data_IF_548890975036
#
_entry.id   IF_548890975036
#
_cell.length_a   1.000
_cell.length_b   1.000
_cell.length_c   1.000
_cell.angle_alpha   90.00
_cell.angle_beta   90.00
_cell.angle_gamma   90.00
#
_symmetry.space_group_name_H-M   'P 1'
#
loop_
_entity.id
_entity.type
_entity.pdbx_description
1 polymer ?
#
# COMPACT_ATOMS: atom_id res chain seq x y z
N UNK A 1 24.41 25.82 -9.40
CA UNK A 1 23.51 25.53 -10.91
C UNK A 1 22.23 26.28 -10.41
N UNK A 2 21.43 27.12 -11.19
CA UNK A 2 19.86 27.67 -11.87
C UNK A 2 19.27 26.56 -10.10
N UNK A 3 18.66 26.84 -8.94
CA UNK A 3 17.82 26.15 -8.87
C UNK A 3 16.43 25.33 -9.16
N UNK A 4 16.27 23.87 -9.49
CA UNK A 4 15.08 23.61 -9.70
C UNK A 4 13.47 23.98 -8.79
N UNK A 5 12.34 23.90 -9.99
CA UNK A 5 10.93 23.97 -9.00
C UNK A 5 10.72 22.97 -9.16
N UNK A 6 9.36 22.73 -8.21
CA UNK A 6 9.16 21.47 -7.52
C UNK A 6 8.91 20.29 -8.76
N UNK A 7 8.43 21.03 -9.86
CA UNK A 7 7.86 20.19 -11.32
C UNK A 7 8.99 19.81 -11.61
N UNK A 8 10.44 20.55 -12.00
CA UNK A 8 11.53 20.55 -12.22
C UNK A 8 12.20 19.55 -11.85
N UNK A 9 12.46 19.30 -10.88
CA UNK A 9 12.91 18.33 -9.56
C UNK A 9 12.29 16.87 -9.62
N UNK A 10 10.44 16.40 -9.74
CA UNK A 10 9.96 15.61 -10.00
C UNK A 10 10.44 14.98 -11.03
N UNK A 11 10.54 15.91 -12.57
CA UNK A 11 10.78 15.38 -13.48
C UNK A 11 11.86 14.74 -13.57
N UNK A 12 12.96 15.53 -12.97
CA UNK A 12 14.19 14.65 -12.81
C UNK A 12 14.65 13.44 -12.24
N UNK A 13 13.91 13.30 -11.15
CA UNK A 13 13.98 12.27 -10.07
C UNK A 13 12.90 11.17 -11.09
N UNK A 14 11.92 11.42 -11.67
CA UNK A 14 11.37 10.19 -12.30
C UNK A 14 11.69 9.78 -13.66
N UNK A 15 12.13 10.41 -14.66
CA UNK A 15 12.93 10.25 -15.80
C UNK A 15 14.44 9.54 -15.34
N UNK A 16 14.86 9.18 -13.97
CA UNK A 16 15.67 8.32 -13.93
C UNK A 16 15.94 6.99 -13.75
N UNK A 17 16.85 5.82 -14.22
CA UNK A 17 16.36 4.32 -14.60
C UNK A 17 15.60 4.00 -13.34
N UNK A 18 14.95 3.14 -14.05
CA UNK A 18 14.18 2.07 -13.44
C UNK A 18 14.57 1.04 -12.34
N UNK A 19 16.05 0.76 -12.77
CA UNK A 19 17.00 -0.20 -12.14
C UNK A 19 18.42 0.06 -12.34
N UNK A 20 19.13 0.50 -11.03
CA UNK A 20 20.78 0.80 -11.17
C UNK A 20 21.49 -0.01 -12.05
N UNK A 21 22.48 0.56 -11.65
CA UNK A 21 23.45 -0.10 -12.84
C UNK A 21 24.15 -1.60 -11.66
N UNK A 22 24.04 -1.25 -10.38
CA UNK A 22 24.40 -2.10 -9.25
C UNK A 22 23.18 -2.72 -8.68
N UNK A 23 23.89 -4.31 -8.51
CA UNK A 23 22.65 -5.04 -7.74
C UNK A 23 22.52 -4.44 -5.76
N UNK A 24 21.21 -4.51 -5.78
CA UNK A 24 20.57 -4.79 -4.32
C UNK A 24 20.48 -2.89 -3.86
N UNK A 25 21.28 -3.12 -3.00
CA UNK A 25 20.48 -2.00 -1.90
C UNK A 25 22.13 -1.22 -1.96
N UNK A 26 23.16 -1.71 -2.46
CA UNK A 26 24.22 -1.18 -2.45
C UNK A 26 24.51 0.30 -3.32
N UNK A 27 23.62 0.87 -4.00
CA UNK A 27 23.57 2.35 -4.54
C UNK A 27 22.15 3.27 -3.26
N UNK A 28 21.33 2.73 -2.55
CA UNK A 28 20.99 3.20 -1.67
C UNK A 28 21.93 3.65 -0.39
N UNK A 29 22.73 2.15 -0.25
CA UNK A 29 23.78 2.27 1.31
C UNK A 29 24.78 3.35 1.01
N UNK A 30 25.31 3.42 -0.14
CA UNK A 30 26.68 4.85 -0.88
C UNK A 30 25.53 6.15 -0.49
N UNK A 31 24.51 6.16 -0.78
CA UNK A 31 23.87 7.41 -0.64
C UNK A 31 24.29 7.68 0.75
N UNK A 32 23.03 6.75 1.72
CA UNK A 32 22.70 6.97 3.01
C UNK A 32 23.90 7.36 3.73
N UNK A 33 25.49 6.25 3.27
CA UNK A 33 26.59 6.67 3.96
C UNK A 33 26.83 8.60 3.73
N UNK A 34 27.22 8.89 3.06
CA UNK A 34 27.50 10.06 2.02
C UNK A 34 26.70 10.98 2.57
N UNK A 35 25.34 10.74 3.00
CA UNK A 35 24.22 11.98 3.71
C UNK A 35 24.49 11.60 4.93
N UNK A 36 25.32 11.03 5.69
CA UNK A 36 25.37 11.21 7.40
C UNK A 36 24.66 9.89 8.14
N UNK A 37 24.30 9.06 7.11
CA UNK A 37 23.13 7.85 8.24
C UNK A 37 22.17 8.35 8.25
N UNK A 38 20.90 8.96 8.08
CA UNK A 38 20.11 9.74 8.18
C UNK A 38 19.04 9.05 9.12
N UNK A 39 19.31 7.73 8.63
CA UNK A 39 18.17 6.92 9.57
C UNK A 39 18.61 6.22 10.85
N UNK A 40 19.72 6.14 11.32
CA UNK A 40 20.83 5.88 12.56
C UNK A 40 20.14 6.34 13.55
N UNK A 41 19.59 7.28 13.86
CA UNK A 41 18.95 7.73 15.36
C UNK A 41 16.97 7.81 15.44
N UNK A 42 16.47 6.71 14.56
CA UNK A 42 15.09 6.32 14.02
C UNK A 42 14.98 4.96 14.57
N UNK A 43 13.96 4.08 15.12
CA UNK A 43 13.63 2.83 15.46
C UNK A 43 12.69 2.58 13.62
N UNK A 44 13.17 1.77 13.37
CA UNK A 44 12.90 1.23 12.15
C UNK A 44 11.67 -0.12 11.88
N UNK A 45 10.77 -0.11 11.43
CA UNK A 45 9.54 -1.04 11.10
C UNK A 45 10.13 -1.26 9.57
N UNK A 46 10.38 -2.65 9.50
CA UNK A 46 10.43 -2.56 7.84
C UNK A 46 9.62 -3.75 7.43
N UNK A 47 8.35 -3.29 6.35
CA UNK A 47 7.24 -4.22 5.69
C UNK A 47 7.45 -5.17 4.14
N UNK A 48 7.48 -5.64 3.80
CA UNK A 48 7.80 -6.59 2.98
C UNK A 48 6.03 -7.42 2.65
N UNK A 49 5.95 -7.81 2.02
CA UNK A 49 4.64 -8.49 1.30
C UNK A 49 4.33 -8.24 -0.31
N UNK A 50 3.64 -9.12 -0.81
CA UNK A 50 3.11 -9.00 -2.18
C UNK A 50 2.15 -7.99 -2.06
N UNK A 51 0.92 -7.73 -1.21
CA UNK A 51 -0.59 -7.64 -1.07
C UNK A 51 -1.04 -6.97 0.77
N UNK A 52 -1.25 -6.08 1.24
CA UNK A 52 -1.48 -5.59 2.59
C UNK A 52 0.14 -4.33 2.95
N UNK A 53 0.68 -4.35 2.26
CA UNK A 53 2.20 -3.39 2.77
C UNK A 53 1.53 -2.33 3.48
N UNK A 54 0.96 -1.54 2.53
CA UNK A 54 0.71 -0.01 2.41
C UNK A 54 -0.72 0.35 3.97
N UNK A 55 -1.37 -0.57 3.94
CA UNK A 55 -2.72 -1.26 4.92
C UNK A 55 -1.80 -1.40 6.00
N UNK A 56 -1.00 -2.18 6.19
CA UNK A 56 -0.54 -2.17 7.23
C UNK A 56 0.84 -0.90 7.85
N UNK A 57 1.09 -0.22 6.59
CA UNK A 57 1.96 0.56 6.98
C UNK A 57 0.57 1.69 8.01
N UNK A 58 -0.01 1.91 7.09
CA UNK A 58 -1.00 3.31 7.60
C UNK A 58 -1.56 2.48 8.92
N UNK A 59 -1.81 1.57 9.53
CA UNK A 59 -2.19 1.03 10.96
C UNK A 59 -1.21 1.04 11.67
N UNK A 60 -0.18 1.15 11.58
CA UNK A 60 1.23 1.23 12.47
C UNK A 60 1.38 2.12 12.53
N UNK A 61 1.18 3.24 11.53
CA UNK A 61 1.58 4.97 11.49
C UNK A 61 0.23 5.48 12.72
N UNK A 62 -0.75 4.72 12.29
CA UNK A 62 -1.85 5.67 13.17
C UNK A 62 -2.00 4.90 15.25
N UNK A 63 -1.49 4.19 14.86
CA UNK A 63 -1.07 3.46 16.41
C UNK A 63 0.04 4.04 16.77
N UNK A 64 0.72 4.72 16.48
CA UNK A 64 2.17 4.96 16.76
C UNK A 64 2.12 6.24 17.19
N UNK A 65 1.30 7.06 16.24
CA UNK A 65 0.59 8.60 16.43
C UNK A 65 -0.21 8.58 17.82
N UNK A 66 -1.04 7.71 17.74
CA UNK A 66 -2.38 7.64 19.07
C UNK A 66 -0.85 7.63 20.28
N UNK A 67 0.08 6.66 20.27
CA UNK A 67 1.11 6.35 21.18
C UNK A 67 2.01 8.07 21.60
N UNK A 68 1.19 8.80 20.69
CA UNK A 68 2.88 10.21 20.54
C UNK A 68 4.06 9.92 20.40
N UNK A 69 4.50 8.84 19.11
CA UNK A 69 5.40 8.77 19.09
C UNK A 69 5.55 9.33 17.35
N UNK A 70 5.98 10.70 17.04
CA UNK A 70 6.43 10.91 16.18
C UNK A 70 7.00 10.00 14.87
N UNK A 71 6.51 9.62 13.63
CA UNK A 71 6.51 8.59 12.92
C UNK A 71 6.54 9.09 11.53
N UNK A 72 7.39 8.68 10.93
CA UNK A 72 7.99 8.98 9.25
C UNK A 72 6.76 7.51 8.64
N UNK A 73 6.12 7.76 7.74
CA UNK A 73 5.56 6.71 7.16
C UNK A 73 6.51 6.42 5.26
N UNK A 74 6.79 5.82 4.63
CA UNK A 74 7.38 5.69 3.53
C UNK A 74 6.48 4.29 2.73
N UNK A 75 5.83 5.09 1.83
CA UNK A 75 5.34 3.84 1.12
C UNK A 75 5.20 4.12 -0.52
N UNK A 76 4.72 3.43 -1.22
CA UNK A 76 4.25 2.95 -3.10
C UNK A 76 4.10 2.10 -3.29
N UNK A 77 3.37 2.32 -4.65
CA UNK A 77 3.44 3.77 -5.26
C UNK A 77 2.52 4.95 -4.69
N UNK A 78 2.74 5.86 -4.98
CA UNK A 78 1.37 7.01 -4.72
C UNK A 78 -0.20 6.81 -5.51
N UNK A 79 -0.51 7.47 -4.97
CA UNK A 79 -2.20 7.70 -6.09
C UNK A 79 -2.53 8.46 -7.19
N UNK A 80 -2.13 9.87 -6.22
CA UNK A 80 -2.15 11.35 -7.18
C UNK A 80 -1.34 12.11 -6.80
N UNK A 81 -0.60 13.00 -5.55
CA UNK A 81 0.83 13.16 -5.27
C UNK A 81 1.61 11.98 -5.08
N UNK A 82 2.98 12.66 -5.51
CA UNK A 82 3.86 11.90 -5.10
C UNK A 82 4.36 12.44 -3.65
N UNK A 83 4.07 13.44 -3.48
CA UNK A 83 4.19 13.72 -1.32
C UNK A 83 3.71 12.90 -0.86
N UNK A 84 2.48 11.84 -1.25
CA UNK A 84 1.88 10.36 -0.53
C UNK A 84 3.05 9.39 0.02
N UNK A 85 4.48 9.69 -0.91
CA UNK A 85 5.49 8.48 -0.18
C UNK A 85 5.76 8.73 0.52
N UNK A 86 5.99 10.61 1.32
CA UNK A 86 6.71 10.65 2.52
C UNK A 86 5.99 11.79 3.61
N UNK A 87 5.56 10.69 4.39
CA UNK A 87 4.53 11.38 5.34
C UNK A 87 5.05 11.58 6.86
N UNK A 88 4.32 12.49 7.53
CA UNK A 88 5.37 12.31 9.03
C UNK A 88 3.70 12.12 9.73
N UNK A 89 3.56 11.58 10.56
CA UNK A 89 2.12 11.48 11.55
C UNK A 89 1.09 12.14 10.39
N UNK A 90 0.73 11.27 9.38
CA UNK A 90 -0.10 11.22 8.56
C UNK A 90 -0.55 12.50 7.74
N UNK A 91 0.79 13.46 7.21
CA UNK A 91 0.86 14.90 7.28
C UNK A 91 2.30 14.28 6.01
N UNK A 92 1.63 14.44 4.49
CA UNK A 92 2.97 14.26 3.24
C UNK A 92 3.47 15.87 3.47
N UNK A 93 4.78 15.53 3.17
CA UNK A 93 6.02 16.26 2.62
C UNK A 93 5.23 17.65 2.25
N UNK A 94 6.15 18.31 2.94
CA UNK A 94 5.94 19.78 1.57
C UNK A 94 6.20 20.15 0.30
N UNK A 95 6.05 20.64 -0.49
CA UNK A 95 5.84 21.01 -1.82
C UNK A 95 7.62 21.44 -1.84
N UNK A 96 7.93 22.70 -1.01
CA UNK A 96 8.92 23.39 -0.44
C UNK A 96 10.12 22.62 -0.19
N UNK A 97 10.05 21.77 0.83
CA UNK A 97 10.87 20.54 1.49
C UNK A 97 11.17 19.83 0.08
N UNK A 98 10.20 18.73 -0.72
CA UNK A 98 10.64 18.24 -2.01
C UNK A 98 11.42 19.09 -2.61
N UNK A 99 11.22 20.19 -2.83
CA UNK A 99 12.29 20.99 -3.69
C UNK A 99 13.61 21.06 -3.49
N UNK A 100 13.69 21.56 -1.94
CA UNK A 100 14.90 21.90 -1.56
C UNK A 100 15.82 20.57 -1.07
N UNK A 101 14.78 19.29 -0.99
CA UNK A 101 15.98 18.08 -0.67
C UNK A 101 16.30 17.66 -2.10
N UNK A 102 15.44 17.91 -2.96
CA UNK A 102 15.26 17.44 -4.02
C UNK A 102 16.76 18.02 -5.08
N UNK A 103 16.77 19.47 -4.81
CA UNK A 103 17.87 20.10 -5.59
C UNK A 103 19.24 19.37 -5.01
N UNK A 104 18.73 19.43 -3.72
CA UNK A 104 20.35 19.13 -2.79
C UNK A 104 20.55 17.70 -3.28
N UNK A 105 20.01 16.52 -3.21
CA UNK A 105 20.08 15.28 -3.79
C UNK A 105 20.34 14.94 -5.28
N UNK A 106 20.14 15.86 -5.79
CA UNK A 106 20.69 16.01 -7.20
C UNK A 106 21.81 16.65 -7.86
N UNK A 107 22.01 17.64 -6.84
CA UNK A 107 23.61 18.44 -6.79
C UNK A 107 24.62 17.34 -6.60
N UNK A 108 24.33 16.40 -5.60
CA UNK A 108 25.33 15.26 -5.19
C UNK A 108 25.74 14.32 -5.52
N UNK A 109 27.31 14.35 -5.72
CA UNK A 109 27.79 12.99 -6.60
C UNK A 109 27.80 11.98 -5.21
N UNK A 110 26.82 10.93 -5.78
CA UNK A 110 27.43 9.18 -4.63
C UNK A 110 28.19 8.93 -5.71
N UNK A 111 29.09 8.91 -6.52
CA UNK A 111 30.08 7.95 -7.46
C UNK A 111 29.12 7.18 -7.89
N UNK A 112 27.75 6.93 -8.18
CA UNK A 112 26.63 5.99 -8.64
C UNK A 112 25.78 6.30 -9.18
N UNK A 113 25.23 5.62 -9.97
CA UNK A 113 23.78 6.39 -10.51
C UNK A 113 22.57 5.93 -9.78
N UNK A 114 21.88 6.65 -8.89
CA UNK A 114 20.59 6.53 -8.03
C UNK A 114 19.68 6.33 -9.36
N UNK A 115 18.94 5.59 -8.63
CA UNK A 115 17.32 5.04 -9.61
C UNK A 115 16.43 5.80 -8.84
N UNK A 116 15.07 6.44 -8.98
CA UNK A 116 13.90 7.16 -8.68
C UNK A 116 13.91 6.82 -7.37
N UNK A 117 13.73 5.54 -7.01
CA UNK A 117 13.71 4.85 -5.48
C UNK A 117 14.39 5.05 -4.84
N UNK A 118 15.60 4.99 -4.90
CA UNK A 118 16.85 5.32 -4.39
C UNK A 118 16.63 7.11 -3.88
N UNK A 119 16.56 7.89 -4.67
CA UNK A 119 16.18 9.61 -4.33
C UNK A 119 14.95 9.78 -3.45
N UNK A 120 13.73 8.73 -3.66
CA UNK A 120 12.65 8.67 -2.89
C UNK A 120 13.28 8.95 -1.20
N UNK A 121 13.92 7.17 -0.97
CA UNK A 121 14.08 6.82 -0.06
C UNK A 121 14.83 7.80 1.10
N UNK A 122 16.33 8.42 0.02
CA UNK A 122 17.26 9.53 0.87
C UNK A 122 16.44 10.53 1.19
N UNK A 123 15.90 11.02 0.05
CA UNK A 123 14.55 12.34 0.43
C UNK A 123 13.82 11.79 2.08
N UNK A 124 13.48 10.73 1.90
CA UNK A 124 12.65 10.50 3.42
C UNK A 124 13.03 10.69 4.01
N UNK A 125 13.91 9.38 4.14
CA UNK A 125 14.96 9.80 5.28
C UNK A 125 15.24 10.85 6.12
N UNK A 126 15.57 11.74 5.52
CA UNK A 126 16.46 13.07 5.52
C UNK A 126 15.27 13.70 6.05
N UNK A 127 14.21 14.07 5.35
CA UNK A 127 12.93 14.30 6.09
C UNK A 127 12.51 14.25 7.52
N UNK A 128 12.12 12.73 7.86
CA UNK A 128 12.17 11.86 9.29
C UNK A 128 13.53 12.74 9.99
N UNK A 129 14.71 12.95 9.78
CA UNK A 129 15.81 13.03 10.86
C UNK A 129 15.61 14.64 10.68
N UNK A 130 15.13 15.32 10.02
CA UNK A 130 14.85 16.93 10.05
C UNK A 130 13.90 17.09 10.84
N UNK A 131 12.40 16.16 10.93
CA UNK A 131 11.43 16.36 11.37
C UNK A 131 11.51 15.50 13.25
N UNK A 132 12.44 15.08 12.90
CA UNK A 132 13.11 14.69 14.75
C UNK A 132 11.80 13.04 14.95
N UNK A 133 11.94 12.32 13.68
CA UNK A 133 10.99 10.98 13.66
C UNK A 133 12.14 10.08 15.12
N UNK A 134 10.81 9.64 15.77
CA UNK A 134 11.58 8.99 16.92
C UNK A 134 11.23 6.93 15.94
N UNK A 135 10.23 6.88 15.04
CA UNK A 135 10.12 5.30 14.52
C UNK A 135 9.85 6.31 12.67
N UNK A 136 10.03 5.24 12.30
CA UNK A 136 10.18 4.83 10.65
C UNK A 136 9.42 3.85 10.25
N UNK A 137 8.62 3.67 9.61
CA UNK A 137 7.97 2.94 8.62
C UNK A 137 8.04 2.48 7.42
N UNK A 138 8.55 1.68 6.86
CA UNK A 138 9.26 1.64 5.74
C UNK A 138 8.67 0.71 4.88
N UNK A 139 7.79 1.04 3.83
CA UNK A 139 7.33 0.05 2.78
C UNK A 139 8.15 -0.61 1.80
N UNK A 140 8.65 -1.87 1.34
CA UNK A 140 9.53 -2.34 0.23
C UNK A 140 8.60 -1.60 -0.79
N UNK A 141 9.48 -1.74 -1.95
CA UNK A 141 9.02 -1.05 -3.44
C UNK A 141 8.83 -2.59 -4.35
N UNK A 142 10.00 -3.28 -4.30
CA UNK A 142 9.78 -4.74 -5.05
C UNK A 142 10.46 -5.56 -4.19
N UNK A 143 9.88 -6.66 -4.28
CA UNK A 143 10.74 -7.75 -3.34
C UNK A 143 11.34 -7.25 -2.27
N UNK A 144 12.53 -7.39 -1.67
CA UNK A 144 12.93 -7.19 -0.22
C UNK A 144 14.34 -7.07 -0.31
N UNK A 145 15.04 -8.13 -0.55
CA UNK A 145 16.48 -8.88 -0.73
C UNK A 145 17.62 -7.74 -1.35
N UNK A 146 17.11 -7.35 -2.78
CA UNK A 146 17.17 -6.54 -3.49
C UNK A 146 16.93 -4.69 -3.54
N UNK A 147 16.07 -4.65 -2.81
CA UNK A 147 15.21 -3.15 -2.40
C UNK A 147 15.89 -2.13 -1.80
N UNK A 148 16.21 -0.97 -2.60
CA UNK A 148 16.37 0.22 -2.37
C UNK A 148 16.44 0.14 -0.58
N UNK A 149 15.28 -0.34 0.28
CA UNK A 149 14.85 0.42 1.50
C UNK A 149 15.70 -0.74 2.69
N UNK A 150 15.90 -2.04 1.38
CA UNK A 150 17.28 -2.86 2.36
C UNK A 150 18.60 -2.28 2.94
N UNK A 151 18.90 -1.04 2.06
CA UNK A 151 19.71 0.01 3.23
C UNK A 151 19.54 0.81 4.22
N UNK A 152 18.67 0.10 5.00
CA UNK A 152 18.33 1.20 6.41
C UNK A 152 19.20 0.36 7.33
N UNK A 153 19.56 -0.77 7.49
CA UNK A 153 20.42 -1.79 8.14
C UNK A 153 19.63 -2.31 9.16
N UNK A 154 19.42 -2.77 10.03
CA UNK A 154 18.85 -3.52 11.17
C UNK A 154 17.39 -3.28 11.39
N UNK A 155 16.05 -3.31 10.97
CA UNK A 155 14.92 -2.77 11.97
C UNK A 155 14.91 -3.71 13.01
N UNK A 156 14.22 -2.92 13.84
CA UNK A 156 13.59 -3.43 15.23
C UNK A 156 12.48 -4.32 15.15
N UNK A 157 11.40 -3.94 13.89
CA UNK A 157 10.51 -5.32 13.74
C UNK A 157 10.30 -5.24 12.20
N UNK A 158 10.93 -6.34 11.78
CA UNK A 158 10.17 -6.90 10.27
C UNK A 158 8.67 -7.26 9.96
N UNK A 159 7.83 -6.70 9.08
CA UNK A 159 6.74 -7.38 9.21
C UNK A 159 6.58 -7.66 7.76
N UNK A 160 6.13 -9.07 7.45
CA UNK A 160 6.15 -9.68 5.86
C UNK A 160 4.66 -10.28 5.90
N UNK A 161 3.56 -9.26 5.45
CA UNK A 161 2.33 -9.21 4.60
C UNK A 161 2.21 -10.24 3.94
N UNK A 162 1.11 -10.60 3.73
CA UNK A 162 0.46 -11.81 2.41
C UNK A 162 1.32 -11.73 1.08
N UNK A 163 2.15 -13.25 0.90
CA UNK A 163 2.89 -13.33 -0.49
C UNK A 163 1.93 -14.41 -1.10
N UNK A 164 2.18 -13.50 -2.46
CA UNK A 164 1.08 -14.26 -3.87
C UNK A 164 1.83 -13.80 -4.97
N UNK A 165 1.21 -14.79 -6.27
CA UNK A 165 2.26 -14.48 -7.17
C UNK A 165 1.74 -12.64 -7.77
N UNK A 166 3.23 -11.97 -7.96
CA UNK A 166 2.65 -10.59 -8.87
C UNK A 166 4.22 -10.58 -9.01
N UNK A 167 4.49 -9.92 -10.12
CA UNK A 167 6.31 -9.56 -10.60
C UNK A 167 7.16 -10.35 -10.80
N UNK A 168 6.25 -11.63 -11.17
CA UNK A 168 7.39 -12.95 -11.61
C UNK A 168 8.54 -12.93 -12.60
N UNK A 169 8.48 -12.06 -13.22
CA UNK A 169 9.21 -12.15 -14.21
C UNK A 169 11.13 -11.01 -13.45
N UNK A 170 10.55 -10.69 -12.41
CA UNK A 170 11.55 -10.19 -11.69
C UNK A 170 12.01 -10.83 -10.20
N UNK A 171 11.08 -11.42 -9.25
CA UNK A 171 10.81 -11.84 -8.04
C UNK A 171 10.86 -13.79 -8.36
N UNK A 172 10.51 -14.27 -9.45
CA UNK A 172 10.32 -15.48 -9.74
C UNK A 172 9.31 -15.98 -9.65
N UNK A 173 9.06 -17.72 -10.39
CA UNK A 173 7.81 -17.93 -11.06
C UNK A 173 7.35 -18.87 -9.65
N UNK A 174 7.65 -19.19 -8.75
CA UNK A 174 7.05 -19.98 -7.95
C UNK A 174 6.86 -19.05 -5.64
N UNK A 175 5.81 -19.40 -5.42
CA UNK A 175 5.78 -18.84 -4.30
C UNK A 175 7.07 -18.58 -3.27
N UNK A 176 7.46 -20.19 -3.28
CA UNK A 176 9.32 -20.14 -2.49
C UNK A 176 10.11 -18.88 -2.72
N UNK A 177 10.52 -18.69 -3.86
CA UNK A 177 11.41 -18.03 -4.77
C UNK A 177 11.08 -16.08 -4.45
N UNK A 178 9.19 -16.10 -4.82
CA UNK A 178 8.57 -14.51 -4.26
C UNK A 178 8.93 -14.52 -3.19
N UNK A 179 8.91 -15.55 -1.57
CA UNK A 179 8.96 -15.32 -0.41
C UNK A 179 10.86 -14.97 -0.20
N UNK A 180 11.37 -15.87 -0.70
CA UNK A 180 13.03 -15.60 -0.46
C UNK A 180 13.33 -14.37 -0.77
N UNK A 181 12.78 -13.40 -2.23
CA UNK A 181 13.32 -12.62 -2.28
C UNK A 181 12.60 -11.28 -0.98
N UNK A 182 11.27 -11.70 -0.51
CA UNK A 182 11.15 -10.83 0.53
C UNK A 182 11.46 -11.32 1.89
N UNK A 183 11.98 -12.45 2.17
CA UNK A 183 12.49 -12.99 3.88
C UNK A 183 13.74 -11.85 3.41
N UNK A 184 14.60 -11.49 2.58
CA UNK A 184 15.98 -10.47 2.75
C UNK A 184 15.77 -9.44 2.81
N UNK A 185 14.54 -8.78 4.12
CA UNK A 185 14.67 -8.00 4.92
C UNK A 185 14.62 -8.42 6.27
N UNK A 186 15.04 -9.76 6.59
CA UNK A 186 14.50 -10.48 8.09
C UNK A 186 16.12 -10.92 8.05
N UNK A 187 16.87 -10.19 9.06
CA UNK A 187 18.01 -9.54 9.39
C UNK A 187 17.82 -9.84 11.29
N UNK A 188 19.63 -10.62 10.98
CA UNK A 188 19.92 -10.47 13.04
C UNK A 188 20.01 -9.78 13.81
N UNK A 189 18.60 -9.99 14.85
CA UNK A 189 18.50 -9.07 16.30
C UNK A 189 17.11 -8.23 15.85
N UNK A 190 16.73 -8.32 14.55
CA UNK A 190 14.75 -7.74 14.09
C UNK A 190 13.91 -8.76 14.92
N UNK A 191 12.90 -8.52 15.48
CA UNK A 191 11.58 -9.29 15.92
C UNK A 191 10.78 -9.45 14.68
N UNK A 192 10.16 -10.76 14.36
CA UNK A 192 9.86 -10.97 12.85
C UNK A 192 8.11 -11.09 13.25
N UNK A 193 6.83 -10.32 12.74
CA UNK A 193 6.02 -10.71 12.48
C UNK A 193 5.52 -10.73 11.18
N UNK A 194 4.70 -12.07 10.54
CA UNK A 194 4.02 -12.26 9.59
C UNK A 194 3.00 -13.01 9.63
N UNK A 195 2.39 -12.30 8.67
CA UNK A 195 0.76 -12.28 8.13
C UNK A 195 1.05 -14.20 7.90
N UNK A 196 -0.18 -14.98 7.71
CA UNK A 196 -0.50 -16.36 7.39
C UNK A 196 -0.28 -16.39 6.39
N UNK A 197 0.50 -17.71 5.69
CA UNK A 197 1.28 -17.73 4.25
C UNK A 197 1.00 -18.97 3.74
N UNK A 198 0.63 -19.65 2.46
CA UNK A 198 0.78 -20.57 1.80
C UNK A 198 2.00 -21.06 2.37
N UNK A 199 2.01 -22.50 2.67
CA UNK A 199 3.20 -23.28 3.30
C UNK A 199 4.35 -22.98 2.76
N UNK A 200 4.56 -23.03 1.33
CA UNK A 200 6.19 -23.16 0.52
C UNK A 200 6.68 -21.61 0.98
N UNK A 201 5.61 -20.30 1.30
CA UNK A 201 6.28 -19.25 1.84
C UNK A 201 6.66 -19.41 3.12
N UNK A 202 5.75 -19.71 3.67
CA UNK A 202 6.11 -19.66 5.11
C UNK A 202 6.95 -20.61 5.59
N UNK A 203 7.48 -21.95 5.09
CA UNK A 203 8.74 -22.00 5.44
C UNK A 203 9.71 -21.11 5.00
N UNK A 204 9.95 -21.28 3.93
CA UNK A 204 11.13 -20.24 3.73
C UNK A 204 11.27 -19.29 4.28
N UNK A 205 10.32 -18.39 4.87
CA UNK A 205 10.13 -17.10 5.87
C UNK A 205 10.99 -17.89 7.09
N UNK A 206 10.47 -18.50 7.57
CA UNK A 206 10.74 -19.66 9.07
C UNK A 206 12.48 -19.86 9.00
N UNK A 207 12.65 -20.84 8.26
CA UNK A 207 14.41 -20.80 7.86
C UNK A 207 14.96 -19.61 7.61
N UNK A 208 14.41 -18.72 6.99
CA UNK A 208 15.72 -17.55 7.10
C UNK A 208 15.51 -17.14 8.11
N UNK A 209 14.31 -16.76 9.01
CA UNK A 209 14.32 -16.36 10.21
C UNK A 209 15.24 -17.20 11.69
N UNK A 210 15.04 -18.56 11.63
CA UNK A 210 15.89 -19.24 11.65
C UNK A 210 17.79 -18.92 11.70
N UNK A 211 17.94 -18.91 10.34
CA UNK A 211 19.20 -18.61 9.89
C UNK A 211 19.53 -17.39 10.51
N UNK A 212 18.82 -16.15 10.54
CA UNK A 212 19.37 -15.19 11.16
C UNK A 212 18.93 -15.12 12.63
N UNK A 213 18.65 -15.92 13.27
CA UNK A 213 18.54 -16.07 14.87
C UNK A 213 17.82 -14.99 15.50
N UNK A 214 16.29 -14.69 14.41
CA UNK A 214 15.17 -14.07 14.99
C UNK A 214 15.01 -14.56 16.49
N UNK A 215 14.64 -13.91 17.34
CA UNK A 215 14.20 -13.89 18.77
C UNK A 215 13.01 -14.11 19.14
N UNK A 216 12.43 -12.80 18.32
CA UNK A 216 10.75 -13.40 18.59
C UNK A 216 10.11 -13.34 17.06
N UNK A 217 9.34 -14.28 16.93
CA UNK A 217 8.65 -14.30 15.96
C UNK A 217 6.62 -14.16 16.61
N UNK A 218 6.14 -13.82 15.56
CA UNK A 218 4.83 -13.61 15.80
C UNK A 218 4.00 -13.68 14.44
N UNK A 219 3.00 -14.79 14.42
CA UNK A 219 2.04 -14.35 13.44
C UNK A 219 1.20 -14.40 13.78
N UNK A 220 0.34 -13.14 12.54
CA UNK A 220 -0.97 -12.65 12.66
C UNK A 220 -1.71 -14.44 12.04
N UNK A 221 -2.79 -14.86 12.79
CA UNK A 221 -3.14 -16.23 12.55
C UNK A 221 -4.89 -15.61 12.44
N UNK A 222 -5.52 -15.72 11.03
CA UNK A 222 -6.76 -15.26 10.87
C UNK A 222 -8.23 -16.15 11.84
N UNK A 223 -7.59 -17.29 12.59
CA UNK A 223 -8.35 -17.94 13.58
C UNK A 223 -8.20 -17.70 14.50
N UNK A 224 -7.33 -16.25 15.02
CA UNK A 224 -7.73 -15.00 16.26
C UNK A 224 -8.45 -14.26 16.00
N UNK A 225 -8.81 -14.02 14.61
CA UNK A 225 -9.51 -13.02 14.25
C UNK A 225 -11.17 -13.81 14.60
N UNK A 226 -12.51 -12.67 15.44
CA UNK A 226 -13.39 -13.60 15.50
C UNK A 226 -14.17 -12.30 15.63
N UNK A 227 -15.65 -12.57 16.02
CA UNK A 227 -17.08 -11.35 16.02
C UNK A 227 -16.71 -10.57 14.98
N UNK A 228 -16.22 -10.66 13.69
CA UNK A 228 -16.70 -9.99 12.55
C UNK A 228 -18.19 -9.86 12.55
N UNK A 229 -17.97 -8.18 11.87
CA UNK A 229 -19.82 -7.66 11.56
C UNK A 229 -19.34 -6.41 10.61
N UNK A 230 -20.20 -6.12 10.26
CA UNK A 230 -20.28 -4.84 9.61
C UNK A 230 -21.60 -4.02 9.76
N UNK A 231 -21.20 -2.74 9.90
CA UNK A 231 -22.55 -1.90 10.90
C UNK A 231 -22.10 -0.47 10.22
N UNK A 232 -23.08 0.40 10.15
CA UNK A 232 -23.04 1.56 9.31
C UNK A 232 -21.48 2.11 8.66
N UNK A 233 -21.38 1.09 7.56
CA UNK A 233 -20.33 1.42 6.88
C UNK A 233 -19.05 1.19 7.32
N UNK A 234 -18.69 0.77 8.86
CA UNK A 234 -17.37 0.16 9.56
C UNK A 234 -17.44 -1.59 9.86
N UNK A 235 -16.05 -1.80 9.96
CA UNK A 235 -15.99 -3.18 10.40
C UNK A 235 -15.76 -3.19 11.73
N UNK A 236 -16.37 -4.29 12.59
CA UNK A 236 -15.75 -4.63 13.59
C UNK A 236 -15.19 -6.13 14.15
N UNK A 237 -14.13 -6.32 14.79
CA UNK A 237 -13.74 -7.67 14.99
C UNK A 237 -12.91 -7.44 16.34
N UNK A 238 -12.88 -9.23 16.95
CA UNK A 238 -11.82 -9.28 17.74
C UNK A 238 -10.50 -10.12 16.84
N UNK A 239 -9.70 -10.13 18.13
CA UNK A 239 -8.32 -10.62 17.48
C UNK A 239 -7.90 -10.55 19.36
N UNK A 240 -7.19 -12.13 19.36
CA UNK A 240 -7.08 -12.29 20.54
C UNK A 240 -7.84 -11.45 21.62
N UNK A 241 -6.99 -10.94 22.76
CA UNK A 241 -7.49 -10.06 24.14
C UNK A 241 -8.19 -8.96 23.56
N UNK A 242 -8.25 -8.45 22.43
CA UNK A 242 -8.82 -7.33 21.92
C UNK A 242 -10.03 -7.33 21.55
N UNK A 243 -11.07 -7.21 22.29
CA UNK A 243 -12.33 -7.51 22.06
C UNK A 243 -13.05 -6.09 21.28
N UNK A 244 -14.01 -6.57 20.30
CA UNK A 244 -14.85 -5.65 19.66
C UNK A 244 -13.73 -4.36 19.21
N UNK A 245 -12.90 -4.48 18.20
CA UNK A 245 -12.18 -3.67 17.45
C UNK A 245 -12.95 -2.92 16.47
N UNK A 246 -13.35 -1.44 16.55
CA UNK A 246 -13.84 -1.04 15.51
C UNK A 246 -12.64 0.12 14.08
N UNK A 247 -13.14 -1.13 12.76
CA UNK A 247 -12.30 -0.34 11.54
C UNK A 247 -12.74 0.37 10.59
N UNK A 248 -12.44 1.09 10.25
CA UNK A 248 -13.03 2.22 9.12
C UNK A 248 -12.24 1.79 7.58
N UNK A 249 -11.10 0.97 7.44
CA UNK A 249 -10.86 0.26 6.39
C UNK A 249 -11.69 -0.68 6.14
N UNK A 250 -12.25 -0.74 4.98
CA UNK A 250 -13.27 -2.02 4.58
C UNK A 250 -12.64 -3.07 3.80
N UNK A 251 -13.13 -4.78 4.07
CA UNK A 251 -12.31 -5.56 3.08
C UNK A 251 -11.95 -6.95 4.35
N UNK A 252 -12.35 -8.22 4.05
CA UNK A 252 -12.10 -8.64 4.24
C UNK A 252 -10.43 -9.55 4.81
N UNK A 253 -9.14 -9.20 4.08
CA UNK A 253 -8.11 -9.20 3.85
C UNK A 253 -7.28 -7.67 5.39
N UNK A 254 -8.36 -7.17 5.23
CA UNK A 254 -7.97 -5.89 6.56
C UNK A 254 -8.08 -6.29 7.95
N UNK A 255 -8.62 -7.57 8.17
CA UNK A 255 -8.64 -8.12 9.20
C UNK A 255 -7.18 -9.12 9.81
N UNK A 256 -6.57 -9.34 8.60
CA UNK A 256 -4.93 -10.05 8.60
C UNK A 256 -4.02 -8.91 8.69
N UNK A 257 -4.29 -7.75 7.76
CA UNK A 257 -3.57 -6.64 7.80
C UNK A 257 -3.50 -5.95 9.25
N UNK A 258 -4.63 -5.71 9.89
CA UNK A 258 -5.03 -5.24 11.15
C UNK A 258 -4.05 -5.94 12.18
N UNK A 259 -4.71 -7.56 12.06
CA UNK A 259 -3.82 -8.33 13.34
C UNK A 259 -2.54 -7.86 12.89
N UNK A 260 -1.32 -8.18 12.17
CA UNK A 260 0.04 -7.43 11.84
C UNK A 260 0.70 -6.89 12.35
N UNK A 261 -0.15 -5.52 11.95
CA UNK A 261 -0.13 -3.97 12.38
C UNK A 261 -0.37 -3.87 14.34
N UNK A 262 -1.24 -4.89 14.94
CA UNK A 262 -1.68 -4.56 16.38
C UNK A 262 -0.38 -5.53 16.75
N UNK A 263 0.24 -6.76 16.22
CA UNK A 263 1.17 -7.77 16.71
C UNK A 263 2.60 -7.00 16.81
N UNK A 264 2.81 -6.27 15.87
CA UNK A 264 4.13 -5.05 15.58
C UNK A 264 4.03 -4.29 16.41
N UNK A 265 2.86 -3.37 16.49
CA UNK A 265 2.80 -2.70 17.44
C UNK A 265 2.99 -2.91 18.72
N UNK A 266 2.55 -3.71 19.51
CA UNK A 266 2.59 -4.97 20.80
C UNK A 266 4.21 -4.52 21.09
N UNK A 267 5.14 -5.20 20.21
CA UNK A 267 6.55 -5.43 19.98
C UNK A 267 7.07 -4.16 20.61
N UNK A 268 6.88 -3.21 19.61
CA UNK A 268 7.27 -1.91 19.46
C UNK A 268 7.41 -1.13 20.37
N UNK A 269 5.59 -1.31 20.98
CA UNK A 269 5.76 -0.39 22.60
C UNK A 269 5.83 -1.31 23.55
N UNK A 270 5.89 -2.39 23.45
CA UNK A 270 6.48 -3.03 25.02
C UNK A 270 8.00 -2.88 25.29
N UNK A 271 8.69 -2.42 24.13
CA UNK A 271 10.26 -2.61 24.24
C UNK A 271 10.82 -0.58 24.69
N UNK A 272 9.43 0.08 24.59
CA UNK A 272 9.65 1.44 24.80
C UNK A 272 8.59 1.67 26.55
N UNK A 273 9.05 0.52 27.40
CA UNK A 273 8.04 0.56 28.52
C UNK A 273 6.04 0.99 28.44
N UNK A 274 6.17 1.04 27.69
CA UNK A 274 4.67 1.40 27.80
C UNK A 274 3.73 0.11 27.82
N UNK A 275 2.69 0.67 28.96
CA UNK A 275 2.28 -0.45 29.48
C UNK A 275 1.20 -1.09 28.75
N UNK A 276 0.57 -2.67 29.40
CA UNK A 276 -0.40 -3.27 28.30
C UNK A 276 -1.68 -2.68 28.22
N UNK A 277 -2.43 -1.83 29.26
CA UNK A 277 -3.21 -1.52 28.87
C UNK A 277 -3.13 0.27 28.44
N UNK A 278 -2.14 0.97 28.40
CA UNK A 278 -1.47 2.07 27.46
C UNK A 278 -1.86 2.01 25.95
N UNK A 279 -1.05 0.31 25.60
CA UNK A 279 -0.89 -0.38 24.47
C UNK A 279 -2.07 -0.11 23.38
N UNK A 280 -3.21 -1.15 24.59
CA UNK A 280 -4.74 -1.63 24.53
C UNK A 280 -5.03 -0.41 24.05
N UNK A 281 -5.16 0.91 24.59
CA UNK A 281 -6.29 1.92 24.03
C UNK A 281 -5.03 2.47 22.99
N UNK A 282 -4.23 2.66 22.43
CA UNK A 282 -3.55 3.17 21.14
C UNK A 282 -3.37 2.36 20.14
N UNK A 283 -3.91 1.11 20.35
CA UNK A 283 -3.92 0.01 18.93
C UNK A 283 -5.46 0.09 19.02
N UNK A 284 -6.44 0.11 19.68
CA UNK A 284 -7.66 0.29 19.59
C UNK A 284 -8.09 1.98 19.09
N UNK A 285 -7.31 2.88 19.31
CA UNK A 285 -7.90 4.42 18.99
C UNK A 285 -7.00 4.58 17.52
N UNK A 286 -5.79 3.73 17.14
CA UNK A 286 -5.16 4.11 16.02
C UNK A 286 -5.78 2.58 14.56
N UNK A 287 -6.52 1.69 15.07
CA UNK A 287 -6.90 1.11 14.38
C UNK A 287 -8.58 1.91 13.71
N UNK A 288 -9.35 2.17 14.52
CA UNK A 288 -10.43 3.02 14.59
C UNK A 288 -10.37 4.59 13.47
N UNK A 289 -8.97 4.87 13.69
CA UNK A 289 -8.69 6.15 13.09
C UNK A 289 -8.13 6.46 11.63
N UNK A 290 -7.23 4.90 11.08
CA UNK A 290 -6.90 4.50 9.99
C UNK A 290 -8.03 4.58 9.07
N UNK A 291 -7.03 5.67 7.95
CA UNK A 291 -7.61 5.44 6.78
C UNK A 291 -6.49 5.17 5.42
N UNK A 292 -6.45 4.74 4.66
CA UNK A 292 -5.71 4.18 3.44
C UNK A 292 -6.12 4.49 2.08
N UNK A 293 -5.99 4.97 1.37
CA UNK A 293 -7.12 5.56 0.17
C UNK A 293 -6.57 4.53 -0.92
N UNK A 294 -7.84 4.55 -2.09
CA UNK A 294 -7.72 3.47 -3.12
C UNK A 294 -7.44 1.88 -2.23
N UNK A 295 -8.39 1.98 -1.48
CA UNK A 295 -8.53 0.19 -0.47
C UNK A 295 -10.14 0.22 -0.06
N UNK A 296 -10.65 -0.36 -0.86
CA UNK A 296 -12.20 -0.69 -0.68
C UNK A 296 -13.00 0.69 -0.42
N UNK A 297 -12.33 1.92 -0.75
CA UNK A 297 -12.53 3.40 -0.34
C UNK A 297 -14.40 3.99 -1.10
N UNK A 298 -14.97 4.07 -0.39
CA UNK A 298 -16.57 4.85 -0.60
C UNK A 298 -16.39 6.16 -0.45
N UNK A 299 -16.13 6.39 -2.23
CA UNK A 299 -16.09 8.10 -2.85
C UNK A 299 -17.60 8.44 -2.38
N UNK A 300 -18.84 7.36 -2.91
CA UNK A 300 -19.73 8.09 -2.89
C UNK A 300 -20.88 7.28 -2.15
N UNK A 301 -21.86 7.25 -1.28
CA UNK A 301 -23.11 6.79 -0.51
C UNK A 301 -24.02 6.39 -1.04
N UNK A 302 -24.33 7.71 -2.27
CA UNK A 302 -25.84 7.47 -2.54
C UNK A 302 -25.79 8.53 -3.99
N UNK A 303 -25.72 8.08 -4.90
CA UNK A 303 -25.18 6.69 -5.57
C UNK A 303 -24.32 5.98 -5.05
N UNK A 304 -24.28 4.72 -4.52
CA UNK A 304 -22.77 3.70 -4.00
C UNK A 304 -21.72 3.93 -5.29
N UNK A 305 -20.63 4.36 -5.02
CA UNK A 305 -19.49 4.31 -5.92
C UNK A 305 -18.32 3.97 -4.77
N UNK A 306 -17.65 2.64 -5.17
CA UNK A 306 -16.07 2.79 -4.36
C UNK A 306 -15.13 2.36 -5.24
N UNK A 307 -14.22 2.71 -4.89
CA UNK A 307 -12.63 1.95 -5.51
C UNK A 307 -11.54 1.55 -4.96
N UNK A 308 -11.22 0.22 -5.51
CA UNK A 308 -10.09 -0.63 -4.85
C UNK A 308 -8.99 -0.70 -5.81
N UNK A 309 -7.93 -0.15 -5.27
CA UNK A 309 -6.10 -0.79 -6.02
C UNK A 309 -5.94 -2.28 -6.23
N UNK A 310 -7.00 -3.47 -6.40
CA UNK A 310 -6.62 -4.85 -6.57
C UNK A 310 -6.37 -4.63 -8.03
N UNK A 311 -5.24 -5.58 -8.14
CA UNK A 311 -4.64 -5.36 -9.45
C UNK A 311 -3.42 -6.95 -9.89
N UNK A 312 -3.97 -7.60 -9.35
CA UNK A 312 -3.60 -9.03 -9.01
C UNK A 312 -4.55 -9.85 -8.83
N UNK A 313 -4.34 -11.37 -8.95
CA UNK A 313 -5.37 -12.43 -9.12
C UNK A 313 -5.68 -12.35 -7.68
N UNK A 314 -4.57 -12.56 -6.81
CA UNK A 314 -4.87 -12.43 -4.72
C UNK A 314 -5.73 -11.21 -4.53
N UNK A 315 -5.56 -9.86 -4.88
CA UNK A 315 -6.17 -8.66 -4.64
C UNK A 315 -7.18 -8.58 -4.84
N UNK A 316 -7.67 -9.78 -6.11
CA UNK A 316 -8.84 -9.75 -6.87
C UNK A 316 -9.66 -10.39 -6.05
N UNK A 317 -8.95 -11.56 -6.00
CA UNK A 317 -10.14 -12.72 -5.27
C UNK A 317 -10.55 -12.03 -3.49
N UNK A 318 -9.30 -10.90 -3.11
CA UNK A 318 -9.67 -10.46 -1.66
C UNK A 318 -10.78 -9.59 -1.50
N UNK A 319 -10.89 -8.78 -3.15
CA UNK A 319 -11.83 -8.06 -3.18
C UNK A 319 -13.52 -8.81 -3.41
N UNK A 320 -13.12 -9.68 -4.11
CA UNK A 320 -14.59 -10.26 -4.22
C UNK A 320 -14.91 -10.98 -3.14
N UNK A 321 -14.24 -11.72 -2.29
CA UNK A 321 -14.86 -12.68 -0.97
C UNK A 321 -15.15 -10.91 0.23
N UNK A 322 -14.45 -10.06 -0.22
CA UNK A 322 -15.26 -8.37 0.90
C UNK A 322 -16.15 -8.29 0.47
N UNK A 323 -16.69 -8.05 -1.24
CA UNK A 323 -17.95 -8.04 -1.91
C UNK A 323 -19.16 -8.44 -1.26
N UNK A 324 -18.73 -10.24 -1.76
CA UNK A 324 -19.45 -11.50 -1.19
C UNK A 324 -20.04 -11.17 0.77
N UNK A 325 -19.22 -11.00 1.37
CA UNK A 325 -18.93 -10.67 2.93
C UNK A 325 -20.14 -9.39 2.79
N UNK A 326 -19.56 -8.22 3.00
CA UNK A 326 -20.03 -6.56 3.21
C UNK A 326 -21.71 -6.86 2.51
N UNK A 327 -21.81 -7.41 1.45
CA UNK A 327 -22.91 -7.14 0.34
C UNK A 327 -23.42 -8.56 0.24
N UNK A 328 -24.00 -9.03 0.94
CA UNK A 328 -24.54 -10.41 0.61
C UNK A 328 -25.41 -10.71 -0.47
N UNK A 329 -25.06 -11.52 -1.38
CA UNK A 329 -26.57 -11.34 -2.29
C UNK A 329 -26.77 -10.34 -3.58
N UNK A 330 -25.80 -9.45 -3.59
CA UNK A 330 -25.88 -8.58 -4.32
C UNK A 330 -24.85 -8.51 -5.83
N UNK A 331 -25.40 -7.48 -6.72
CA UNK A 331 -24.77 -7.49 -8.05
C UNK A 331 -24.02 -6.22 -8.16
N UNK A 332 -22.93 -6.21 -9.12
CA UNK A 332 -22.12 -5.22 -8.82
C UNK A 332 -21.95 -4.47 -10.35
N UNK A 333 -22.23 -3.10 -10.83
CA UNK A 333 -21.26 -2.75 -11.90
C UNK A 333 -20.08 -2.75 -11.77
N UNK A 334 -19.39 -3.34 -12.54
CA UNK A 334 -18.05 -2.98 -12.51
C UNK A 334 -16.89 -2.54 -13.55
N UNK A 335 -15.94 -1.35 -13.08
CA UNK A 335 -15.10 -0.07 -14.16
C UNK A 335 -13.81 -0.72 -13.74
N UNK A 336 -13.44 -1.75 -14.46
CA UNK A 336 -11.80 -1.95 -15.18
C UNK A 336 -11.06 -1.31 -15.54
N UNK A 337 -9.86 -1.14 -14.56
CA UNK A 337 -8.71 -0.48 -15.94
C UNK A 337 -7.53 -1.33 -14.98
N UNK A 338 -6.78 -1.48 -16.11
CA UNK A 338 -5.57 -2.57 -16.26
C UNK A 338 -4.34 -2.54 -16.67
N UNK A 339 -3.47 -3.15 -16.32
CA UNK A 339 -1.74 -3.12 -16.73
C UNK A 339 -1.69 -4.09 -18.01
N UNK A 340 -1.75 -4.40 -19.23
CA UNK A 340 -1.49 -5.41 -20.21
C UNK A 340 -0.51 -6.70 -19.70
N UNK A 341 0.72 -6.38 -18.27
CA UNK A 341 1.51 -6.78 -18.03
C UNK A 341 1.03 -7.71 -16.66
N UNK A 342 -0.22 -7.99 -16.16
CA UNK A 342 -1.26 -8.22 -15.33
C UNK A 342 -2.21 -9.77 -15.88
N UNK A 343 -2.48 -10.37 -15.11
CA UNK A 343 -2.95 -11.63 -15.17
C UNK A 343 -4.67 -11.63 -14.93
N UNK A 344 -4.90 -10.32 -16.29
CA UNK A 344 -6.19 -9.78 -16.10
C UNK A 344 -7.29 -10.78 -16.60
N UNK A 345 -7.09 -12.01 -16.85
CA UNK A 345 -8.26 -13.28 -17.02
C UNK A 345 -8.64 -13.36 -15.78
N UNK A 346 -7.65 -13.94 -15.04
CA UNK A 346 -7.84 -14.57 -13.81
C UNK A 346 -8.98 -13.59 -12.79
N UNK A 347 -8.62 -12.03 -13.27
CA UNK A 347 -9.26 -11.08 -12.05
C UNK A 347 -10.83 -11.13 -12.64
N UNK A 348 -10.88 -11.21 -14.28
CA UNK A 348 -12.02 -11.35 -15.17
C UNK A 348 -13.05 -12.41 -14.10
N UNK A 349 -12.24 -13.44 -14.08
CA UNK A 349 -13.10 -14.48 -13.68
C UNK A 349 -13.74 -14.97 -12.50
N UNK A 350 -12.76 -14.32 -11.37
CA UNK A 350 -13.01 -13.74 -10.25
C UNK A 350 -14.38 -12.75 -10.01
N UNK A 351 -14.36 -11.84 -10.56
CA UNK A 351 -15.57 -11.20 -10.38
C UNK A 351 -17.04 -10.87 -11.32
N UNK A 352 -16.95 -12.14 -12.72
CA UNK A 352 -17.67 -12.50 -13.10
C UNK A 352 -19.37 -12.67 -12.81
N UNK A 353 -19.02 -14.08 -11.36
CA UNK A 353 -20.07 -13.74 -10.38
C UNK A 353 -20.78 -13.17 -9.75
N UNK A 354 -20.01 -12.06 -9.90
CA UNK A 354 -20.63 -10.94 -8.87
C UNK A 354 -21.14 -9.95 -9.61
N UNK A 355 -20.78 -9.75 -11.54
CA UNK A 355 -21.40 -8.54 -11.66
C UNK A 355 -22.64 -8.76 -12.31
N UNK A 356 -23.15 -7.02 -12.64
CA UNK A 356 -23.98 -7.14 -13.18
C UNK A 356 -23.62 -7.14 -14.54
N UNK A 357 -22.35 -6.22 -15.08
CA UNK A 357 -21.90 -5.33 -16.24
C UNK A 357 -20.34 -5.12 -16.00
N UNK A 358 -19.69 -4.69 -16.87
CA UNK A 358 -18.11 -4.13 -17.11
C UNK A 358 -18.49 -2.63 -17.51
N UNK A 359 -17.51 -2.01 -17.37
CA UNK A 359 -17.14 -1.04 -18.17
C UNK A 359 -15.84 -1.15 -18.22
N UNK A 360 -14.70 -0.85 -19.53
CA UNK A 360 -13.92 -0.53 -19.18
C UNK A 360 -12.78 0.22 -19.63
N UNK A 361 -11.75 0.77 -18.58
CA UNK A 361 -11.08 2.15 -19.30
C UNK A 361 -9.47 1.81 -19.70
N UNK A 362 -9.02 2.53 -21.37
CA UNK A 362 -7.65 2.71 -21.04
C UNK A 362 -6.84 3.40 -19.84
N UNK A 363 -6.27 3.20 -19.10
CA UNK A 363 -5.71 3.72 -17.58
C UNK A 363 -4.12 5.02 -18.88
N UNK A 364 -4.28 5.74 -18.35
CA UNK A 364 -3.16 6.82 -18.74
C UNK A 364 -1.58 5.90 -18.23
N UNK A 365 -1.10 5.46 -19.22
CA UNK A 365 0.17 4.32 -18.42
C UNK A 365 0.58 3.55 -20.12
N UNK A 366 1.95 3.79 -20.59
CA UNK A 366 2.37 3.14 -21.64
C UNK A 366 2.25 2.20 -21.88
N UNK A 367 1.71 1.01 -20.45
CA UNK A 367 1.69 -0.05 -19.95
C UNK A 367 0.10 -0.84 -19.99
N UNK A 368 -0.89 0.29 -20.11
CA UNK A 368 -2.09 -0.12 -19.94
C UNK A 368 -2.65 -1.24 -20.96
N UNK A 369 -3.58 -1.74 -20.55
CA UNK A 369 -4.30 -2.60 -21.65
C UNK A 369 -5.48 -1.79 -22.27
N UNK A 370 -5.55 -1.51 -23.84
CA UNK A 370 -6.64 -0.75 -24.19
C UNK A 370 -8.15 -1.22 -23.69
N UNK A 371 -8.95 -0.24 -23.53
CA UNK A 371 -10.33 -0.68 -23.14
C UNK A 371 -11.02 -1.34 -24.11
N UNK A 372 -10.79 -1.42 -25.22
CA UNK A 372 -11.45 -2.35 -26.24
C UNK A 372 -11.13 -3.63 -26.06
N UNK A 373 -9.94 -3.82 -26.00
CA UNK A 373 -9.62 -4.91 -26.27
C UNK A 373 -10.33 -5.70 -24.50
N UNK A 374 -9.77 -4.87 -23.92
CA UNK A 374 -10.54 -5.92 -22.23
C UNK A 374 -11.90 -6.10 -22.23
N UNK A 375 -12.41 -5.03 -23.13
CA UNK A 375 -14.11 -5.08 -23.70
C UNK A 375 -14.59 -6.40 -24.63
N UNK A 376 -14.37 -6.65 -25.09
CA UNK A 376 -13.96 -7.83 -25.69
C UNK A 376 -13.49 -8.90 -25.76
N UNK A 377 -12.51 -9.04 -24.34
CA UNK A 377 -12.20 -10.56 -23.86
C UNK A 377 -13.08 -10.73 -22.60
N UNK A 378 -14.01 -9.76 -21.63
CA UNK A 378 -15.04 -9.88 -20.96
C UNK A 378 -16.40 -9.94 -21.85
N UNK A 379 -16.69 -9.83 -22.54
CA UNK A 379 -18.04 -10.11 -23.77
C UNK A 379 -17.75 -11.36 -24.10
N UNK A 380 -16.86 -12.03 -24.54
CA UNK A 380 -15.90 -13.19 -25.27
C UNK A 380 -16.43 -14.41 -24.16
N UNK A 381 -16.64 -13.99 -22.41
CA UNK A 381 -17.25 -15.10 -22.00
C UNK A 381 -18.48 -15.12 -21.54
N UNK A 382 -19.54 -14.47 -22.40
CA UNK A 382 -20.50 -14.65 -22.73
C UNK A 382 -21.53 -14.60 -20.80
N UNK A 383 -21.17 -14.26 -19.77
CA UNK A 383 -22.03 -14.12 -18.99
C UNK A 383 -22.80 -12.68 -18.43
N UNK A 384 -21.95 -11.51 -19.01
CA UNK A 384 -22.48 -10.38 -18.78
C UNK A 384 -22.16 -9.23 -19.90
N UNK A 385 -22.61 -8.07 -20.06
CA UNK A 385 -22.26 -7.04 -21.08
C UNK A 385 -20.54 -6.38 -20.73
N UNK A 386 -20.37 -6.16 -21.18
CA UNK A 386 -19.04 -5.34 -21.37
C UNK A 386 -19.04 -4.25 -22.46
N UNK A 387 -19.02 -2.90 -21.83
CA UNK A 387 -18.67 -1.52 -23.06
C UNK A 387 -17.75 -0.88 -22.70
N UNK A 388 -17.59 0.40 -23.21
CA UNK A 388 -16.38 1.35 -22.52
C UNK A 388 -17.12 2.19 -22.00
N UNK A 389 -16.15 3.13 -20.99
CA UNK A 389 -16.42 3.85 -20.14
C UNK A 389 -15.73 5.36 -21.34
N UNK A 390 -16.19 6.25 -21.74
CA UNK A 390 -16.17 7.40 -22.46
C UNK A 390 -15.46 8.56 -21.72
N UNK A 391 -16.11 8.82 -20.30
CA UNK A 391 -15.29 9.74 -19.48
C UNK A 391 -15.77 9.55 -17.86
N UNK A 392 -15.09 10.21 -17.39
CA UNK A 392 -15.37 9.68 -15.51
C UNK A 392 -16.12 10.49 -15.03
N UNK A 393 -17.07 11.63 -16.14
CA UNK A 393 -18.46 12.26 -15.88
C UNK A 393 -19.54 11.11 -15.84
N UNK A 394 -19.06 9.91 -16.17
CA UNK A 394 -20.31 8.78 -16.40
C UNK A 394 -20.17 8.09 -14.73
N UNK A 395 -18.67 8.55 -13.85
CA UNK A 395 -18.84 8.16 -12.67
C UNK A 395 -19.52 9.16 -11.76
N UNK A 396 -19.66 9.90 -11.65
CA UNK A 396 -20.15 11.23 -11.29
C UNK A 396 -21.95 10.86 -10.31
N UNK A 397 -21.58 11.45 -9.06
CA UNK A 397 -23.14 10.71 -8.88
C UNK A 397 -24.18 11.11 -9.08
N UNK A 398 -24.88 11.64 -9.80
CA UNK A 398 -26.04 11.95 -11.03
C UNK A 398 -26.19 11.69 -12.09
N UNK A 399 -25.00 10.54 -12.45
CA UNK A 399 -24.41 9.42 -13.41
C UNK A 399 -24.95 8.36 -13.53
N UNK A 400 -24.91 7.96 -11.94
CA UNK A 400 -24.43 6.69 -11.51
C UNK A 400 -25.84 5.37 -11.48
N UNK A 401 -26.29 3.94 -11.57
CA UNK A 401 -27.08 3.86 -11.21
C UNK A 401 -27.40 3.42 -9.52
N UNK A 402 -28.61 4.49 -8.98
CA UNK A 402 -28.77 4.50 -7.63
C UNK A 402 -29.78 2.69 -7.39
N UNK A 403 -29.79 1.85 -8.24
CA UNK A 403 -30.45 0.85 -7.33
C UNK A 403 -28.98 -0.29 -7.31
N UNK A 404 -28.01 -0.13 -7.83
CA UNK A 404 -26.86 -0.80 -7.56
C UNK A 404 -25.55 -0.31 -7.36
N UNK A 405 -24.47 -0.58 -6.68
CA UNK A 405 -22.86 -0.35 -6.16
C UNK A 405 -22.42 -0.11 -7.42
N UNK A 406 -21.75 0.82 -7.80
CA UNK A 406 -20.44 0.98 -8.61
C UNK A 406 -19.53 0.66 -8.05
N UNK A 407 -18.06 -0.56 -8.80
CA UNK A 407 -16.76 -0.66 -7.88
C UNK A 407 -15.79 -0.26 -9.36
N UNK A 408 -14.72 0.59 -8.96
CA UNK A 408 -13.76 0.42 -10.18
C UNK A 408 -12.32 -0.12 -9.55
N UNK A 409 -11.93 -0.78 -10.28
CA UNK A 409 -10.98 -1.12 -9.65
C UNK A 409 -10.11 -1.79 -11.15
N UNK A 410 -8.49 -2.62 -10.51
CA UNK A 410 -7.78 -2.90 -11.66
C UNK A 410 -6.90 -2.64 -11.71
N UNK A 411 -6.31 -1.08 -11.29
CA UNK A 411 -4.70 -0.40 -11.27
C UNK A 411 -4.85 0.50 -10.63
N UNK A 412 -4.04 0.59 -9.48
CA UNK A 412 -3.68 1.88 -8.79
C UNK A 412 -3.64 3.18 -9.34
N UNK A 413 -3.02 2.90 -10.57
CA UNK A 413 -2.88 4.40 -11.46
C UNK A 413 -4.19 4.78 -11.91
N UNK A 414 -5.65 3.42 -12.29
CA UNK A 414 -6.54 3.82 -12.70
C UNK A 414 -7.39 4.68 -11.30
N UNK A 415 -7.22 3.88 -10.09
CA UNK A 415 -7.87 4.44 -8.62
C UNK A 415 -7.18 5.86 -8.61
N UNK A 416 -6.12 6.09 -9.26
CA UNK A 416 -5.67 7.49 -8.65
C UNK A 416 -6.01 8.33 -9.48
N UNK A 417 -6.19 8.27 -10.82
CA UNK A 417 -7.04 8.63 -11.85
C UNK A 417 -8.28 9.71 -11.64
N UNK A 418 -9.41 8.24 -10.73
CA UNK A 418 -10.62 8.98 -10.52
C UNK A 418 -10.27 9.85 -9.24
N UNK A 419 -9.60 9.18 -8.72
CA UNK A 419 -9.99 10.57 -7.14
C UNK A 419 -9.22 11.67 -7.37
N UNK A 420 -8.50 11.94 -8.37
CA UNK A 420 -7.55 13.15 -8.91
C UNK A 420 -9.22 13.56 -9.55
N UNK A 421 -9.84 13.07 -10.27
CA UNK A 421 -10.71 13.72 -11.18
C UNK A 421 -11.80 14.25 -10.12
N UNK A 422 -12.40 12.85 -9.16
CA UNK A 422 -13.26 13.50 -8.24
C UNK A 422 -12.81 14.64 -6.88
N UNK A 423 -11.55 14.96 -6.87
CA UNK A 423 -10.77 15.97 -5.89
C UNK A 423 -11.13 17.37 -6.91
N UNK A 424 -11.00 17.58 -8.16
CA UNK A 424 -10.69 18.68 -9.07
C UNK A 424 -12.33 19.29 -9.23
N UNK A 425 -13.05 18.17 -9.42
CA UNK A 425 -14.77 18.87 -9.27
C UNK A 425 -15.42 19.38 -8.33
N UNK A 426 -14.84 18.61 -6.95
CA UNK A 426 -15.33 19.07 -5.64
C UNK A 426 -14.47 20.41 -5.16
N UNK A 427 -13.37 20.78 -6.04
CA UNK A 427 -12.66 21.94 -5.61
C UNK A 427 -13.71 23.34 -6.77
N UNK A 428 -14.10 22.80 -7.88
CA UNK A 428 -14.54 23.40 -8.83
C UNK A 428 -15.92 23.95 -8.11
N UNK A 429 -16.68 22.68 -7.93
CA UNK A 429 -18.30 22.93 -7.24
C UNK A 429 -18.57 24.05 -5.66
N UNK A 430 -17.25 23.62 -4.97
CA UNK A 430 -17.00 24.25 -3.91
C UNK A 430 -16.48 25.99 -4.03
N UNK A 431 -16.25 25.88 -5.33
CA UNK A 431 -15.87 27.98 -5.81
C UNK A 431 -16.61 28.46 -6.54
N UNK A 432 -17.71 27.09 -7.27
CA UNK A 432 -18.98 28.18 -7.55
C UNK A 432 -20.14 28.14 -6.50
N UNK A 433 -19.42 27.77 -5.35
CA UNK A 433 -20.71 28.20 -4.23
C UNK A 433 -19.92 29.36 -3.41
N UNK A 434 -19.35 29.92 -3.65
CA UNK A 434 -18.40 31.37 -3.17
C UNK A 434 -19.86 32.39 -3.71
N UNK A 435 -19.97 32.33 -5.13
CA UNK A 435 -20.50 33.26 -5.74
C UNK A 435 -22.20 33.08 -5.90
#
# INVERSE_FOLDING_TARGET
MKELTYEEVLDQIEHQRRFGNRPGAEVSALMLEKLGRPQQNMSVIHIAGTNGKGSVSAFLCSILKEAGIRTGMFTSPHLVDFRERICVDGQMISREEVTKLGNMLLEEDFGTVPTMFDYCLAMALLYYRDRQCQAAVIETGLGGRLDSTNAIGVPEVTVVTKIGYDHMAVLGDTLDKIAAEKAGIIKKGTKLVLESQEKDAMDVLLETAEKEAVTEIKIADMHDVTECRYENGRQYFSYQKYKNLEMAMLGVHQYENAAAAILAAEIFLKDRGISDEKAEYYIREGIKKTRWEGRMEILSREPFFMVDGAHNGNGVAALAESLRTLFPGEKFHFVMGVMADKNYEEMIEELLPLALDFKTVTVESERALAAQELSEKIWAKGICDAGLLHSFDELMPGRLDVAHKTIAFGSLYFVGEIEKYFQDVTKITKNLQIY
#
